data_IF_622779072447
#
_entry.id   IF_622779072447
#
_cell.length_a   1.000
_cell.length_b   1.000
_cell.length_c   1.000
_cell.angle_alpha   90.00
_cell.angle_beta   90.00
_cell.angle_gamma   90.00
#
_symmetry.space_group_name_H-M   'P 1'
#
loop_
_entity.id
_entity.type
_entity.pdbx_description
1 polymer ?
#
# COMPACT_ATOMS: atom_id res chain seq x y z
N UNK A 1 -40.92 -27.74 15.40
CA UNK A 1 -39.89 -28.49 15.40
C UNK A 1 -38.63 -27.02 14.61
N UNK A 2 -37.63 -27.02 14.56
CA UNK A 2 -37.12 -26.54 16.41
C UNK A 2 -36.56 -24.97 16.48
N UNK A 3 -36.65 -24.71 17.79
CA UNK A 3 -36.52 -23.30 18.54
C UNK A 3 -34.94 -23.43 18.71
N UNK A 4 -33.79 -22.89 18.66
CA UNK A 4 -32.74 -22.42 18.93
C UNK A 4 -32.79 -21.46 20.11
N UNK A 5 -33.00 -21.41 21.35
CA UNK A 5 -32.31 -20.10 22.37
C UNK A 5 -31.17 -20.91 22.46
N UNK A 6 -30.49 -19.62 22.78
CA UNK A 6 -28.48 -19.53 23.70
C UNK A 6 -29.42 -19.41 25.03
N UNK A 7 -28.97 -20.23 25.87
CA UNK A 7 -28.94 -19.89 27.71
C UNK A 7 -27.70 -18.65 27.76
N UNK A 8 -28.22 -17.96 28.32
CA UNK A 8 -27.31 -17.02 29.02
C UNK A 8 -26.95 -17.15 30.58
N UNK A 9 -25.86 -17.85 30.59
CA UNK A 9 -24.99 -17.66 31.77
C UNK A 9 -24.45 -16.69 32.45
N UNK A 10 -25.39 -16.56 33.35
CA UNK A 10 -24.34 -15.33 34.37
C UNK A 10 -24.22 -16.04 35.94
N UNK A 11 -22.61 -16.27 35.54
CA UNK A 11 -22.21 -16.60 36.56
C UNK A 11 -20.90 -15.87 36.80
N UNK A 12 -20.56 -15.07 37.74
CA UNK A 12 -19.71 -14.50 38.62
C UNK A 12 -18.41 -13.60 38.21
N UNK A 13 -18.40 -12.62 37.71
CA UNK A 13 -17.13 -11.42 37.68
C UNK A 13 -17.13 -10.89 39.19
N UNK A 14 -16.61 -12.04 40.01
CA UNK A 14 -16.04 -11.31 41.33
C UNK A 14 -15.50 -10.24 41.43
N UNK A 15 -15.25 -9.04 41.78
CA UNK A 15 -14.13 -8.15 41.82
C UNK A 15 -13.11 -8.00 42.53
N UNK A 16 -11.90 -8.21 42.45
CA UNK A 16 -11.26 -8.45 43.31
C UNK A 16 -10.90 -7.15 44.53
N UNK A 17 -10.35 -7.61 45.59
CA UNK A 17 -10.58 -6.29 46.56
C UNK A 17 -9.39 -5.19 46.86
N UNK A 18 -9.81 -4.46 47.22
CA UNK A 18 -9.02 -3.32 47.37
C UNK A 18 -8.02 -3.31 48.38
N UNK A 19 -7.15 -4.35 48.11
CA UNK A 19 -5.96 -4.06 49.56
C UNK A 19 -4.49 -5.14 48.46
N UNK A 20 -3.75 -4.10 48.02
CA UNK A 20 -2.36 -4.28 47.95
C UNK A 20 -1.61 -3.16 47.45
N UNK A 21 -1.88 -2.23 47.70
CA UNK A 21 -0.91 -0.90 47.22
C UNK A 21 0.00 -1.33 48.05
N UNK A 22 1.35 -1.69 47.97
CA UNK A 22 2.50 -1.37 48.44
C UNK A 22 3.78 -2.19 47.82
N UNK A 23 4.72 -1.64 46.99
CA UNK A 23 6.27 -2.49 47.12
C UNK A 23 6.34 -1.62 45.82
N UNK A 24 6.75 -0.29 45.56
CA UNK A 24 7.64 0.20 45.01
C UNK A 24 9.08 -0.47 45.24
N UNK A 25 9.83 -1.12 44.50
CA UNK A 25 11.16 -1.40 44.83
C UNK A 25 11.40 -1.03 42.67
N UNK A 26 12.18 0.21 43.05
CA UNK A 26 13.38 0.76 42.02
C UNK A 26 14.64 -0.06 41.65
N UNK A 27 14.43 -0.86 41.04
CA UNK A 27 15.35 -1.73 39.82
C UNK A 27 15.68 -1.11 38.62
N UNK A 28 16.15 -0.10 38.52
CA UNK A 28 17.01 0.34 37.08
C UNK A 28 18.35 -0.45 37.36
N UNK A 29 18.16 -1.72 36.32
CA UNK A 29 19.52 -1.98 36.09
C UNK A 29 19.44 -1.86 34.27
N UNK A 30 20.62 -0.73 34.09
CA UNK A 30 21.11 -0.29 32.77
C UNK A 30 21.58 -0.87 31.70
N UNK A 31 21.28 -0.64 31.03
CA UNK A 31 21.64 -0.94 29.37
C UNK A 31 22.77 -0.22 29.50
N UNK A 32 24.11 -1.03 29.43
CA UNK A 32 25.06 -0.90 28.31
C UNK A 32 25.17 -1.60 26.81
N UNK A 33 25.20 -0.79 25.96
CA UNK A 33 25.79 -0.39 24.82
C UNK A 33 26.87 -2.42 24.76
N UNK A 34 26.73 -2.53 23.44
CA UNK A 34 26.85 -1.72 21.69
C UNK A 34 26.80 -2.54 20.98
N UNK A 35 26.40 -2.78 19.93
CA UNK A 35 26.53 -4.00 19.09
C UNK A 35 25.63 -3.91 17.61
N UNK A 36 24.77 -2.83 17.16
CA UNK A 36 24.35 -2.74 16.25
C UNK A 36 25.37 -1.74 14.72
N UNK A 37 25.56 -2.71 14.17
CA UNK A 37 26.55 -2.30 13.28
C UNK A 37 25.34 -1.73 11.66
N UNK A 38 25.64 -0.53 12.24
CA UNK A 38 24.79 1.06 11.27
C UNK A 38 25.86 0.64 9.90
N UNK A 39 25.56 0.16 8.54
CA UNK A 39 25.97 0.25 7.21
C UNK A 39 25.62 1.70 6.80
N UNK A 40 25.68 2.60 7.13
CA UNK A 40 25.25 3.93 6.55
C UNK A 40 26.36 4.79 5.42
N UNK A 41 26.17 4.25 4.20
CA UNK A 41 27.03 5.04 3.33
C UNK A 41 26.51 4.96 2.20
N UNK A 42 24.88 5.01 1.91
CA UNK A 42 24.17 5.78 0.18
C UNK A 42 24.86 6.89 -0.05
N UNK A 43 25.99 7.23 -0.86
CA UNK A 43 26.25 8.06 -1.52
C UNK A 43 25.32 8.58 -2.28
N UNK A 44 24.65 10.11 -2.54
CA UNK A 44 23.99 10.13 -3.02
C UNK A 44 24.54 10.94 -3.82
N UNK A 45 24.86 10.92 -5.17
CA UNK A 45 25.02 10.87 -6.34
C UNK A 45 24.45 12.53 -7.21
N UNK A 46 23.78 13.66 -6.51
CA UNK A 46 23.65 14.73 -7.20
C UNK A 46 23.86 14.62 -8.24
N UNK A 47 23.36 14.68 -9.89
CA UNK A 47 24.09 15.01 -10.83
C UNK A 47 22.97 16.21 -11.34
N UNK A 48 23.64 17.56 -11.29
CA UNK A 48 23.25 18.87 -12.33
C UNK A 48 22.39 18.98 -12.51
N UNK A 49 20.62 18.96 -13.01
CA UNK A 49 20.28 19.51 -14.78
C UNK A 49 21.13 21.21 -15.04
N UNK A 50 22.06 20.89 -15.98
CA UNK A 50 22.80 21.85 -15.65
C UNK A 50 22.12 22.16 -17.34
N UNK A 51 21.86 23.70 -17.59
CA UNK A 51 20.98 24.38 -18.72
C UNK A 51 22.21 24.80 -19.69
N UNK A 52 22.35 23.62 -21.00
CA UNK A 52 23.26 24.36 -22.32
C UNK A 52 22.53 24.81 -23.15
N UNK A 53 23.30 26.28 -22.84
CA UNK A 53 22.45 27.27 -23.61
C UNK A 53 23.23 27.22 -25.01
N UNK A 54 22.51 27.16 -26.09
CA UNK A 54 23.06 26.82 -27.65
C UNK A 54 24.27 28.01 -27.61
N UNK A 55 25.44 27.87 -28.26
CA UNK A 55 26.16 28.85 -28.94
C UNK A 55 26.56 28.05 -30.03
N UNK A 56 26.98 29.01 -31.49
CA UNK A 56 27.10 27.72 -32.56
C UNK A 56 28.41 27.77 -33.30
N UNK A 57 28.81 26.87 -34.11
CA UNK A 57 29.61 25.92 -34.74
C UNK A 57 30.93 27.20 -35.10
N UNK A 58 31.74 27.06 -33.83
CA UNK A 58 33.16 27.63 -34.56
C UNK A 58 34.44 26.92 -35.67
N UNK A 59 34.06 27.25 -36.75
CA UNK A 59 34.94 26.59 -38.23
C UNK A 59 36.24 26.48 -37.12
N UNK A 60 37.13 25.24 -37.09
CA UNK A 60 38.68 24.95 -37.12
C UNK A 60 39.08 23.96 -38.20
N UNK A 61 39.90 25.13 -39.23
CA UNK A 61 40.46 24.58 -40.37
C UNK A 61 41.76 22.42 -40.37
N UNK A 62 41.51 22.24 -40.72
CA UNK A 62 42.49 21.07 -40.56
C UNK A 62 43.66 21.02 -40.98
N UNK A 63 44.62 21.32 -39.58
CA UNK A 63 46.20 21.32 -39.99
C UNK A 63 46.69 19.30 -40.06
N UNK A 64 47.70 19.02 -41.25
CA UNK A 64 47.82 18.08 -41.63
C UNK A 64 48.95 17.65 -40.61
N UNK A 65 49.38 16.61 -39.80
CA UNK A 65 50.47 16.12 -39.25
C UNK A 65 50.66 14.55 -40.02
N UNK A 66 51.58 14.14 -40.79
CA UNK A 66 52.55 13.42 -41.53
C UNK A 66 53.24 12.28 -40.37
N UNK A 67 52.73 11.59 -40.42
CA UNK A 67 52.37 10.00 -39.41
C UNK A 67 51.79 9.01 -40.61
N UNK A 68 52.74 8.43 -40.92
CA UNK A 68 52.37 7.65 -42.37
C UNK A 68 52.84 6.27 -41.46
N UNK A 69 51.99 5.11 -41.60
CA UNK A 69 52.23 4.15 -41.05
C UNK A 69 52.08 3.81 -39.59
N UNK A 70 51.20 3.01 -39.03
CA UNK A 70 51.34 2.21 -37.97
C UNK A 70 50.04 2.12 -37.35
N UNK A 71 48.89 2.51 -37.74
CA UNK A 71 47.46 2.40 -37.15
C UNK A 71 46.12 1.66 -38.05
N UNK A 72 46.59 0.41 -38.60
CA UNK A 72 45.84 -0.58 -39.42
C UNK A 72 45.64 -1.40 -38.10
N UNK A 73 45.05 -1.66 -37.31
CA UNK A 73 44.76 -2.74 -36.09
C UNK A 73 43.86 -2.02 -34.85
N UNK A 74 43.03 -1.33 -35.28
CA UNK A 74 42.26 -0.91 -33.92
C UNK A 74 40.91 -0.98 -34.59
N UNK A 75 40.44 -1.42 -35.44
CA UNK A 75 39.15 -1.62 -36.00
C UNK A 75 38.16 -2.62 -35.60
N UNK A 76 38.42 -3.50 -34.54
CA UNK A 76 37.57 -4.98 -34.55
C UNK A 76 37.54 -5.28 -33.19
N UNK A 77 37.57 -4.52 -32.42
CA UNK A 77 37.09 -4.69 -30.44
C UNK A 77 36.25 -3.83 -30.13
N UNK A 78 35.62 -3.33 -30.85
CA UNK A 78 34.49 -1.87 -30.54
C UNK A 78 32.92 -3.10 -30.12
N UNK A 79 32.54 -4.18 -30.20
CA UNK A 79 31.67 -4.75 -30.37
C UNK A 79 30.96 -5.56 -29.50
N UNK A 80 31.65 -5.74 -28.40
CA UNK A 80 31.43 -6.08 -26.44
C UNK A 80 30.51 -5.50 -25.55
N UNK A 81 30.35 -4.42 -26.04
CA UNK A 81 29.54 -3.97 -24.73
C UNK A 81 27.84 -3.28 -24.61
N UNK A 82 27.12 -3.94 -25.91
CA UNK A 82 25.71 -3.79 -26.03
C UNK A 82 24.58 -5.24 -24.67
N UNK A 83 24.27 -4.65 -24.02
CA UNK A 83 23.37 -5.08 -23.03
C UNK A 83 23.13 -5.70 -21.75
N UNK A 84 23.36 -4.96 -20.86
CA UNK A 84 23.34 -5.23 -19.60
C UNK A 84 21.69 -5.49 -19.45
N UNK A 85 21.31 -6.94 -19.09
CA UNK A 85 19.60 -7.16 -18.83
C UNK A 85 19.75 -6.27 -17.59
N UNK A 86 18.66 -5.36 -17.68
CA UNK A 86 17.93 -4.69 -16.63
C UNK A 86 17.23 -5.64 -16.36
N UNK A 87 17.06 -5.67 -14.79
CA UNK A 87 16.33 -6.35 -14.22
C UNK A 87 15.11 -6.15 -14.35
N UNK A 88 13.88 -6.82 -14.31
CA UNK A 88 12.73 -6.98 -14.47
C UNK A 88 11.76 -6.73 -13.31
N UNK A 89 12.00 -5.44 -12.63
CA UNK A 89 11.49 -5.10 -11.20
C UNK A 89 9.77 -5.73 -11.21
N UNK A 90 9.69 -7.05 -10.92
CA UNK A 90 8.43 -7.40 -10.62
C UNK A 90 7.18 -6.50 -10.44
N UNK A 91 6.05 -6.23 -10.60
CA UNK A 91 5.42 -5.27 -10.78
C UNK A 91 3.96 -5.64 -9.86
N UNK A 92 4.32 -5.51 -8.36
CA UNK A 92 3.74 -5.36 -7.19
C UNK A 92 2.12 -4.71 -7.96
N UNK A 93 0.88 -5.36 -7.16
CA UNK A 93 -0.17 -4.42 -7.53
C UNK A 93 -0.57 -3.62 -6.22
N UNK A 94 -0.81 -2.37 -6.72
CA UNK A 94 -0.45 -1.57 -5.08
C UNK A 94 -2.38 -1.36 -5.35
N UNK A 95 -3.17 -1.74 -4.30
CA UNK A 95 -4.28 -0.96 -4.05
C UNK A 95 -4.81 -0.29 -2.57
N UNK A 96 -5.56 0.81 -2.78
CA UNK A 96 -5.93 1.22 -1.29
C UNK A 96 -7.44 0.55 -0.76
N UNK A 97 -7.25 0.53 0.42
CA UNK A 97 -8.47 0.37 1.15
C UNK A 97 -9.42 0.87 0.59
N UNK A 98 -10.32 0.25 0.12
CA UNK A 98 -12.10 0.24 -0.10
C UNK A 98 -11.89 1.12 -1.28
N UNK A 99 -10.80 0.32 -2.21
CA UNK A 99 -10.78 1.23 -3.61
C UNK A 99 -10.53 -0.21 -4.27
N UNK A 100 -11.07 -0.07 -6.10
CA UNK A 100 -10.54 -0.57 -6.40
C UNK A 100 -9.99 -0.47 -7.69
N UNK A 101 -9.35 -1.73 -7.95
CA UNK A 101 -8.01 -1.45 -9.55
C UNK A 101 -7.77 -2.37 -10.79
N UNK A 102 -8.36 -1.70 -11.96
CA UNK A 102 -8.38 -2.64 -12.93
C UNK A 102 -7.13 -3.44 -13.11
N UNK A 103 -7.01 -4.70 -13.35
CA UNK A 103 -6.10 -5.95 -13.84
C UNK A 103 -6.34 -6.40 -15.13
N UNK A 104 -5.42 -5.74 -15.92
CA UNK A 104 -5.80 -6.64 -17.69
C UNK A 104 -4.87 -7.57 -17.56
N UNK A 105 -5.07 -8.59 -17.99
CA UNK A 105 -4.37 -9.53 -18.55
C UNK A 105 -4.15 -10.12 -19.91
N UNK A 106 -2.90 -10.51 -20.56
CA UNK A 106 -2.03 -10.34 -21.02
C UNK A 106 -2.67 -11.86 -22.23
N UNK A 107 -3.42 -12.45 -22.16
CA UNK A 107 -4.36 -13.49 -22.38
C UNK A 107 -5.89 -13.62 -21.59
N UNK A 108 -6.71 -14.59 -22.39
CA UNK A 108 -8.24 -14.59 -21.20
C UNK A 108 -7.54 -15.75 -20.47
N UNK A 109 -8.14 -15.22 -18.59
CA UNK A 109 -7.99 -16.04 -17.67
C UNK A 109 -9.22 -16.98 -17.58
N UNK A 110 -8.91 -18.13 -17.29
CA UNK A 110 -10.15 -19.29 -16.76
C UNK A 110 -10.64 -19.45 -15.11
N UNK A 111 -9.53 -19.20 -14.43
CA UNK A 111 -9.56 -19.49 -13.13
C UNK A 111 -8.65 -18.39 -12.50
N UNK A 112 -9.48 -18.02 -11.30
CA UNK A 112 -8.67 -16.80 -10.51
C UNK A 112 -8.63 -17.14 -8.89
N UNK A 113 -7.55 -17.10 -8.72
CA UNK A 113 -7.00 -17.61 -7.08
C UNK A 113 -6.73 -16.02 -6.26
N UNK A 114 -7.07 -15.80 -5.18
CA UNK A 114 -6.62 -15.37 -4.31
C UNK A 114 -6.50 -15.65 -2.95
N UNK A 115 -4.84 -15.18 -2.61
CA UNK A 115 -4.45 -16.16 -0.99
C UNK A 115 -5.42 -15.89 -0.30
N UNK A 116 -5.17 -14.30 0.13
CA UNK A 116 -6.22 -13.87 1.46
C UNK A 116 -7.42 -13.10 1.09
N UNK A 117 -8.90 -13.60 1.13
CA UNK A 117 -9.93 -12.63 0.46
C UNK A 117 -10.20 -11.92 1.66
N UNK A 118 -9.47 -11.94 2.86
CA UNK A 118 -10.34 -10.85 3.86
C UNK A 118 -8.96 -9.73 3.82
N UNK A 119 -8.01 -10.11 2.57
CA UNK A 119 -7.35 -8.53 2.40
C UNK A 119 -7.61 -7.88 1.28
N UNK A 120 -7.73 -8.55 0.20
CA UNK A 120 -8.17 -8.35 -1.20
C UNK A 120 -9.46 -8.86 -1.83
N UNK A 121 -9.93 -9.03 -2.69
CA UNK A 121 -11.59 -9.77 -2.95
C UNK A 121 -11.30 -9.11 -4.38
N UNK A 122 -11.35 -10.04 -5.28
CA UNK A 122 -11.23 -9.84 -7.26
C UNK A 122 -12.71 -10.57 -7.52
N UNK A 123 -12.98 -9.64 -8.80
CA UNK A 123 -14.05 -9.86 -9.23
C UNK A 123 -14.06 -9.90 -11.22
N UNK A 124 -14.41 -10.72 -11.77
CA UNK A 124 -14.05 -10.75 -12.72
C UNK A 124 -15.39 -10.13 -13.87
N UNK A 125 -14.57 -8.86 -14.67
CA UNK A 125 -15.38 -8.05 -15.37
C UNK A 125 -15.47 -9.11 -16.78
N UNK A 126 -14.74 -9.41 -17.80
CA UNK A 126 -13.97 -10.77 -18.81
C UNK A 126 -13.35 -11.62 -18.41
N UNK A 127 -12.81 -11.91 -19.82
CA UNK A 127 -12.16 -13.32 -19.92
C UNK A 127 -10.60 -12.70 -19.68
N UNK A 128 -10.30 -11.15 -19.50
CA UNK A 128 -8.84 -10.35 -19.53
C UNK A 128 -9.02 -9.24 -18.83
N UNK A 129 -10.22 -9.12 -17.73
CA UNK A 129 -10.12 -7.84 -17.02
C UNK A 129 -10.44 -8.46 -15.87
N UNK A 130 -10.18 -7.86 -14.41
CA UNK A 130 -10.39 -8.26 -12.74
C UNK A 130 -10.70 -6.60 -12.92
N UNK A 131 -11.46 -7.06 -11.99
CA UNK A 131 -11.07 -5.74 -10.40
C UNK A 131 -10.98 -6.02 -9.62
N UNK A 132 -9.83 -5.96 -8.64
CA UNK A 132 -8.94 -6.06 -7.72
C UNK A 132 -9.49 -4.79 -6.26
N UNK A 133 -10.07 -5.35 -5.50
CA UNK A 133 -10.92 -4.10 -4.46
C UNK A 133 -9.87 -4.99 -2.98
N UNK A 134 -9.30 -3.61 -2.49
CA UNK A 134 -8.81 -3.98 -0.96
C UNK A 134 -9.83 -3.75 -0.32
N UNK A 135 -9.70 -4.82 0.58
CA UNK A 135 -10.76 -4.86 1.98
C UNK A 135 -10.03 -4.03 3.45
N UNK A 136 -8.63 -4.82 3.33
CA UNK A 136 -7.80 -4.83 4.85
C UNK A 136 -6.21 -4.74 4.47
N UNK A 137 -6.13 -3.67 5.26
CA UNK A 137 -4.56 -3.68 4.92
C UNK A 137 -3.64 -4.62 5.14
N UNK A 138 -2.24 -5.06 4.31
CA UNK A 138 -1.94 -6.07 4.09
C UNK A 138 -1.28 -6.57 2.79
N UNK A 139 -0.63 -7.45 3.12
CA UNK A 139 -0.06 -8.03 1.27
C UNK A 139 -0.40 -9.59 1.28
N UNK A 140 -1.29 -9.73 0.20
CA UNK A 140 -1.62 -10.95 -0.60
C UNK A 140 -1.01 -11.42 -2.01
N UNK A 141 -1.37 -12.49 -2.56
CA UNK A 141 -0.85 -12.59 -3.93
C UNK A 141 -2.59 -12.79 -4.95
N UNK A 142 -2.58 -12.38 -5.89
CA UNK A 142 -3.11 -12.85 -6.96
C UNK A 142 -2.99 -13.74 -7.96
N UNK A 143 -3.39 -15.08 -8.42
CA UNK A 143 -2.70 -16.13 -9.48
C UNK A 143 -3.92 -16.12 -10.41
N UNK A 144 -3.70 -16.34 -11.42
CA UNK A 144 -4.49 -16.15 -12.41
C UNK A 144 -3.99 -17.16 -13.50
N UNK A 145 -4.76 -18.13 -13.31
CA UNK A 145 -4.40 -19.41 -14.71
C UNK A 145 -4.90 -19.27 -16.09
N UNK A 146 -4.74 -20.08 -17.10
CA UNK A 146 -5.26 -20.23 -18.14
C UNK A 146 -6.46 -21.45 -18.28
N UNK A 147 -6.86 -21.60 -19.35
CA UNK A 147 -7.57 -23.12 -19.34
C UNK A 147 -7.27 -24.40 -19.48
N UNK A 148 -5.46 -24.22 -19.34
CA UNK A 148 -4.58 -25.52 -19.99
C UNK A 148 -4.15 -25.35 -18.33
N UNK A 149 -4.28 -24.93 -17.04
CA UNK A 149 -3.39 -24.82 -15.81
C UNK A 149 -2.31 -23.65 -15.90
N UNK A 150 -2.42 -22.52 -17.37
CA UNK A 150 -0.85 -22.20 -17.08
C UNK A 150 -1.24 -21.25 -16.54
N UNK A 151 -0.24 -20.72 -15.58
CA UNK A 151 0.30 -19.16 -15.13
C UNK A 151 -0.13 -17.92 -16.28
N UNK A 152 -0.99 -17.05 -15.97
CA UNK A 152 -0.69 -15.76 -16.54
C UNK A 152 -0.32 -15.00 -15.84
N UNK A 153 -0.65 -14.43 -14.92
CA UNK A 153 -0.13 -13.55 -13.33
C UNK A 153 -0.34 -14.63 -12.32
N UNK A 154 0.93 -13.62 -11.57
CA UNK A 154 1.18 -14.15 -10.07
C UNK A 154 2.03 -13.17 -9.48
N UNK A 155 1.55 -12.17 -9.01
CA UNK A 155 1.83 -10.69 -8.25
C UNK A 155 1.15 -10.82 -6.79
N UNK A 156 2.09 -9.94 -6.12
CA UNK A 156 1.31 -9.43 -5.24
C UNK A 156 0.67 -8.44 -5.01
N UNK A 157 -0.62 -8.48 -3.83
CA UNK A 157 -1.83 -7.43 -4.17
C UNK A 157 -0.86 -6.82 -3.03
N UNK A 158 -0.92 -5.33 -2.52
CA UNK A 158 -0.14 -4.96 -1.85
C UNK A 158 -1.43 -3.70 -1.14
N UNK A 159 -2.02 -3.77 0.02
CA UNK A 159 -3.51 -3.24 0.23
C UNK A 159 -2.99 -2.17 1.37
N UNK A 160 -2.81 -0.88 1.05
CA UNK A 160 -2.14 -0.04 1.99
C UNK A 160 -3.43 1.26 1.82
N UNK A 161 -3.43 2.20 3.16
CA UNK A 161 -4.38 3.31 3.35
C UNK A 161 -3.80 4.40 2.09
N UNK A 162 -4.74 4.83 1.37
CA UNK A 162 -4.77 5.81 0.92
C UNK A 162 -4.65 7.27 1.72
N UNK A 163 -3.72 8.16 1.97
CA UNK A 163 -3.45 9.05 2.84
C UNK A 163 -3.46 10.16 1.93
N UNK A 164 -3.75 10.22 0.55
CA UNK A 164 -3.39 11.29 0.18
C UNK A 164 -3.77 12.99 0.30
N UNK A 165 -5.26 12.78 0.82
CA UNK A 165 -5.99 13.58 1.20
C UNK A 165 -6.20 13.75 3.03
N UNK A 166 -5.41 12.67 3.88
CA UNK A 166 -5.93 12.88 4.60
C UNK A 166 -4.35 13.75 5.62
N UNK A 167 -5.34 13.94 6.62
CA UNK A 167 -4.17 14.87 7.67
C UNK A 167 -4.50 14.07 9.07
N UNK A 168 -3.50 14.05 9.43
CA UNK A 168 -3.73 13.34 11.26
C UNK A 168 -2.85 14.38 12.39
N UNK A 169 -4.26 14.67 13.38
CA UNK A 169 -3.97 15.37 14.55
C UNK A 169 -3.10 14.26 15.43
N UNK A 170 -1.88 14.53 16.10
CA UNK A 170 -1.42 13.95 17.26
C UNK A 170 -2.11 15.38 18.52
N UNK A 171 -2.05 14.23 19.55
CA UNK A 171 -2.45 14.86 20.83
C UNK A 171 -1.67 14.07 21.59
N UNK A 172 -0.62 14.17 21.91
CA UNK A 172 -0.29 12.85 22.78
C UNK A 172 -0.29 11.65 22.29
N UNK A 173 -0.56 10.84 22.87
CA UNK A 173 -0.70 9.36 22.22
C UNK A 173 -1.91 9.09 21.28
N UNK A 174 -3.05 10.54 21.62
CA UNK A 174 -3.98 10.66 20.66
C UNK A 174 -3.78 10.69 18.79
N UNK A 175 -4.28 10.06 18.60
CA UNK A 175 -4.25 10.33 16.73
C UNK A 175 -5.96 10.33 16.76
N UNK A 176 -5.95 11.36 15.76
CA UNK A 176 -7.42 12.16 15.05
C UNK A 176 -7.08 12.32 13.47
N UNK A 177 -7.92 11.47 12.83
CA UNK A 177 -7.08 11.79 11.36
C UNK A 177 -9.15 12.34 10.71
N UNK A 178 -8.32 12.96 9.57
CA UNK A 178 -9.43 14.08 8.48
C UNK A 178 -9.22 13.81 7.75
N UNK A 179 -10.27 13.94 6.97
CA UNK A 179 -10.04 13.39 5.03
C UNK A 179 -10.41 15.28 4.24
N UNK A 180 -9.41 15.71 3.77
CA UNK A 180 -9.67 17.20 2.97
C UNK A 180 -9.89 17.13 1.72
N UNK A 181 -11.08 17.60 1.22
CA UNK A 181 -11.07 18.00 -0.36
C UNK A 181 -11.58 19.50 -0.64
N UNK A 182 -10.77 20.52 0.44
CA UNK A 182 -10.98 22.21 0.17
C UNK A 182 -11.31 22.20 2.05
N UNK A 183 -12.08 21.74 2.31
CA UNK A 183 -12.37 21.76 3.86
C UNK A 183 -12.47 20.01 4.48
N UNK A 184 -11.79 20.19 5.51
CA UNK A 184 -12.12 19.09 6.34
C UNK A 184 -12.41 18.42 6.72
N UNK A 185 -13.32 17.23 6.63
CA UNK A 185 -13.96 16.39 7.83
C UNK A 185 -13.44 15.52 8.30
N UNK A 186 -13.92 14.88 9.73
CA UNK A 186 -13.32 13.80 10.40
C UNK A 186 -13.43 12.64 9.57
N UNK A 187 -12.38 11.47 9.70
CA UNK A 187 -12.26 10.13 8.98
C UNK A 187 -12.18 9.56 10.20
N UNK A 188 -13.14 8.20 9.61
CA UNK A 188 -13.21 6.95 10.34
C UNK A 188 -12.07 5.92 9.58
N UNK A 189 -10.74 6.17 10.78
CA UNK A 189 -9.65 5.33 10.38
C UNK A 189 -8.94 4.50 11.10
N UNK A 190 -8.48 2.95 11.07
CA UNK A 190 -8.73 2.35 11.73
C UNK A 190 -6.98 2.69 12.67
N UNK A 191 -6.82 2.67 13.90
CA UNK A 191 -6.00 3.14 15.09
C UNK A 191 -5.85 4.53 15.77
N UNK A 192 -6.53 5.53 15.39
CA UNK A 192 -7.11 6.76 15.50
C UNK A 192 -7.94 6.49 17.51
N UNK A 193 -8.21 7.19 18.04
CA UNK A 193 -8.44 7.37 19.21
C UNK A 193 -9.48 6.55 19.49
N UNK A 194 -10.05 5.66 20.36
CA UNK A 194 -11.11 5.06 20.29
C UNK A 194 -12.19 5.99 20.56
N UNK A 195 -12.30 6.89 21.65
CA UNK A 195 -13.38 7.79 22.03
C UNK A 195 -13.51 8.79 20.82
N UNK A 196 -12.94 8.76 20.09
CA UNK A 196 -12.96 9.74 18.73
C UNK A 196 -14.18 8.69 17.37
N UNK A 197 -13.15 7.67 17.36
CA UNK A 197 -14.29 6.65 16.13
C UNK A 197 -15.27 6.23 16.67
N UNK A 198 -15.16 5.85 17.61
CA UNK A 198 -16.29 5.40 18.62
C UNK A 198 -18.02 6.46 18.30
N UNK A 199 -17.43 7.88 18.42
CA UNK A 199 -18.39 8.90 18.59
C UNK A 199 -19.05 8.70 17.34
N UNK A 200 -17.58 8.86 16.08
CA UNK A 200 -18.29 8.87 14.96
C UNK A 200 -18.74 8.06 14.08
N UNK A 201 -18.41 6.61 14.56
CA UNK A 201 -19.17 5.58 14.41
C UNK A 201 -20.76 5.78 14.30
N UNK A 202 -21.38 5.88 15.62
CA UNK A 202 -22.25 6.29 16.25
C UNK A 202 -23.14 6.86 15.27
N UNK A 203 -22.62 8.40 15.36
CA UNK A 203 -23.18 9.27 14.37
C UNK A 203 -23.64 8.88 13.05
N UNK A 204 -22.62 7.89 12.68
CA UNK A 204 -22.88 7.56 11.33
C UNK A 204 -23.93 6.45 10.99
N UNK A 205 -24.10 5.27 12.33
CA UNK A 205 -25.00 4.65 12.37
C UNK A 205 -26.48 5.15 12.54
N UNK A 206 -26.23 5.79 13.19
CA UNK A 206 -27.39 6.59 13.66
C UNK A 206 -28.21 7.44 12.75
N UNK A 207 -27.87 8.01 11.44
CA UNK A 207 -27.85 8.81 10.51
C UNK A 207 -28.48 7.75 9.13
N UNK A 208 -27.80 6.84 9.28
CA UNK A 208 -28.23 5.60 8.28
C UNK A 208 -29.36 5.12 8.60
N UNK A 209 -30.09 5.10 9.92
CA UNK A 209 -31.11 4.42 10.95
C UNK A 209 -32.17 5.18 9.66
N UNK A 210 -32.40 6.79 10.49
CA UNK A 210 -32.95 7.33 10.20
C UNK A 210 -33.37 7.77 8.29
N UNK A 211 -32.37 7.65 7.95
CA UNK A 211 -32.63 7.69 6.60
C UNK A 211 -33.08 5.91 5.75
N UNK A 212 -32.65 5.21 6.29
CA UNK A 212 -33.72 3.77 6.31
C UNK A 212 -35.15 3.89 6.68
N UNK A 213 -35.39 4.48 7.89
CA UNK A 213 -37.12 4.65 8.43
C UNK A 213 -37.52 5.42 6.78
N UNK A 214 -37.04 6.59 6.01
CA UNK A 214 -37.59 7.32 5.12
C UNK A 214 -37.78 6.78 4.16
N UNK A 215 -36.97 5.86 3.27
CA UNK A 215 -37.20 4.62 2.69
C UNK A 215 -38.47 3.65 2.93
N UNK A 216 -38.87 3.18 3.67
CA UNK A 216 -39.58 2.53 4.83
C UNK A 216 -41.25 3.10 4.66
N UNK A 217 -41.18 3.87 4.79
CA UNK A 217 -42.45 5.04 4.64
C UNK A 217 -43.49 5.00 2.94
N UNK A 218 -42.26 5.46 2.55
CA UNK A 218 -42.61 5.70 1.02
C UNK A 218 -43.16 4.72 -0.12
N UNK A 219 -42.94 3.35 0.48
CA UNK A 219 -43.28 1.97 -0.38
C UNK A 219 -44.90 2.05 0.58
N UNK A 220 -45.24 2.13 1.52
CA UNK A 220 -46.52 1.85 2.58
C UNK A 220 -47.48 2.37 1.86
N UNK A 221 -47.87 3.72 1.17
CA UNK A 221 -48.50 4.97 0.94
C UNK A 221 -49.38 4.56 -0.69
N UNK A 222 -49.29 3.35 -1.22
CA UNK A 222 -49.65 2.98 -2.54
C UNK A 222 -50.33 2.61 -3.02
#
# INVERSE_FOLDING_TARGET
MNGYQPAADHSGWRLPGRHERRRAHVAWRALSHSGARVCTSFTFSGSNLSNERRKGPAMLTPSKPRHAGLLAMMALTGWLLAGSPSPALAKDISVAVDQAKLVRLSRPGAEVVIGNPSIADVSVQNARVLVVTGKTFGTTNLIVLDAKGREILNEKVRVHTDHKRQVSLYKGSSRVSYDCDGRCQSALVPGDDPLHVDGLAKAIISKFGIAQSALDGEISGR
#
